data_IF_245549417417
#
_entry.id   IF_245549417417
#
_cell.length_a   1.000
_cell.length_b   1.000
_cell.length_c   1.000
_cell.angle_alpha   90.00
_cell.angle_beta   90.00
_cell.angle_gamma   90.00
#
_symmetry.space_group_name_H-M   'P 1'
#
loop_
_entity.id
_entity.type
_entity.pdbx_description
1 polymer ?
#
# COMPACT_ATOMS: atom_id res chain seq x y z
N UNK A 1 19.78 6.20 -1.18
CA UNK A 1 18.79 6.51 -1.42
C UNK A 1 18.71 7.22 -1.88
N UNK A 2 18.44 8.36 -3.12
CA UNK A 2 18.87 9.81 -3.22
C UNK A 2 17.49 10.67 -3.81
N UNK A 3 17.60 12.12 -3.63
CA UNK A 3 16.09 12.56 -3.14
C UNK A 3 15.83 12.35 -4.21
N UNK A 4 15.91 12.13 -5.57
CA UNK A 4 15.06 11.64 -6.37
C UNK A 4 14.03 10.13 -6.66
N UNK A 5 15.19 9.23 -5.56
CA UNK A 5 14.31 7.81 -5.42
C UNK A 5 13.13 8.12 -4.48
N UNK A 6 13.31 9.28 -3.87
CA UNK A 6 12.33 9.61 -2.56
C UNK A 6 11.41 10.05 -3.41
N UNK A 7 11.30 10.87 -3.86
CA UNK A 7 10.47 11.69 -4.33
C UNK A 7 9.46 10.13 -5.55
N UNK A 8 10.67 9.48 -6.67
CA UNK A 8 9.98 9.01 -7.40
C UNK A 8 8.76 7.83 -6.36
N UNK A 9 9.40 7.15 -4.70
CA UNK A 9 8.77 6.67 -4.04
C UNK A 9 7.25 6.96 -3.85
N UNK A 10 7.54 8.73 -3.07
CA UNK A 10 6.57 8.89 -2.86
C UNK A 10 5.58 9.06 -3.76
N UNK A 11 5.58 9.15 -4.84
CA UNK A 11 4.64 10.04 -6.18
C UNK A 11 4.03 8.20 -6.59
N UNK A 12 4.94 7.34 -6.62
CA UNK A 12 4.07 5.55 -7.25
C UNK A 12 3.62 4.96 -5.97
N UNK A 13 3.53 5.79 -4.56
CA UNK A 13 2.77 5.05 -3.61
C UNK A 13 1.56 5.50 -2.95
N UNK A 14 1.68 6.68 -3.76
CA UNK A 14 0.64 8.10 -3.64
C UNK A 14 -0.63 7.89 -5.18
N UNK A 15 0.19 7.45 -6.30
CA UNK A 15 -0.30 7.04 -7.58
C UNK A 15 -0.44 9.14 -7.69
N UNK A 16 0.56 9.86 -7.48
CA UNK A 16 0.53 10.82 -7.86
C UNK A 16 1.15 11.31 -8.98
N UNK A 17 0.56 12.25 -9.83
CA UNK A 17 1.39 13.21 -10.81
C UNK A 17 2.58 14.41 -10.05
N UNK A 18 2.97 14.74 -11.70
CA UNK A 18 3.99 15.66 -10.81
C UNK A 18 3.63 16.84 -10.34
N UNK A 19 2.75 17.57 -10.60
CA UNK A 19 2.04 18.56 -10.12
C UNK A 19 1.38 18.51 -8.74
N UNK A 20 0.38 17.46 -8.80
CA UNK A 20 0.32 17.38 -7.48
C UNK A 20 0.99 16.95 -6.28
N UNK A 21 2.34 16.78 -6.65
CA UNK A 21 3.15 16.08 -5.91
C UNK A 21 4.14 17.55 -5.45
N UNK A 22 4.45 18.64 -6.61
CA UNK A 22 4.88 19.67 -6.74
C UNK A 22 4.04 20.64 -5.41
N UNK A 23 2.60 20.76 -5.52
CA UNK A 23 1.55 20.90 -4.51
C UNK A 23 2.05 20.67 -3.25
N UNK A 24 2.21 19.77 -3.05
CA UNK A 24 1.84 18.71 -1.71
C UNK A 24 3.67 19.18 -0.61
N UNK A 25 4.81 19.46 -1.76
CA UNK A 25 5.67 19.89 -1.24
C UNK A 25 5.92 21.46 -1.16
N UNK A 26 5.04 22.31 -1.71
CA UNK A 26 4.70 23.70 -2.23
C UNK A 26 5.83 24.14 -2.70
N UNK A 27 6.38 23.67 -4.03
CA UNK A 27 7.91 24.06 -4.86
C UNK A 27 7.13 24.35 -6.12
N UNK A 28 7.68 24.60 -7.37
CA UNK A 28 7.18 24.51 -8.52
C UNK A 28 7.48 23.76 -9.37
N UNK A 29 6.54 22.66 -10.36
CA UNK A 29 7.62 21.58 -11.14
C UNK A 29 8.43 22.21 -11.73
N UNK A 30 8.98 23.03 -12.19
CA UNK A 30 9.91 23.24 -12.75
C UNK A 30 11.69 22.68 -11.43
N UNK A 31 11.02 23.02 -9.89
CA UNK A 31 12.59 22.60 -9.64
C UNK A 31 12.03 21.35 -8.91
N UNK A 32 11.43 20.50 -8.76
CA UNK A 32 11.15 19.20 -8.79
C UNK A 32 11.34 18.29 -9.48
N UNK A 33 11.32 19.07 -11.20
CA UNK A 33 12.23 18.23 -12.24
C UNK A 33 13.55 18.48 -12.07
N UNK A 34 14.08 19.84 -11.85
CA UNK A 34 15.51 20.03 -11.48
C UNK A 34 15.99 18.57 -10.45
N UNK A 35 14.95 18.51 -9.22
CA UNK A 35 15.79 17.46 -8.41
C UNK A 35 15.39 15.97 -8.67
N UNK A 36 14.39 15.60 -9.47
CA UNK A 36 14.25 14.22 -10.36
C UNK A 36 15.50 14.44 -11.54
N UNK A 37 16.55 15.33 -11.96
CA UNK A 37 17.39 15.40 -12.83
C UNK A 37 18.89 14.97 -12.03
N UNK A 38 18.70 15.03 -11.05
CA UNK A 38 19.67 14.83 -9.66
C UNK A 38 20.68 15.94 -9.05
N UNK A 39 19.58 17.40 -9.61
CA UNK A 39 20.14 18.38 -8.86
C UNK A 39 19.81 18.18 -7.25
N UNK A 40 21.07 18.35 -6.34
CA UNK A 40 20.95 18.69 -4.69
C UNK A 40 19.36 19.80 -4.10
N UNK A 41 18.41 19.32 -3.92
CA UNK A 41 17.55 19.91 -3.31
C UNK A 41 18.35 21.20 -2.39
N UNK A 42 17.57 22.56 -1.86
CA UNK A 42 17.83 23.07 -0.60
C UNK A 42 17.61 22.32 0.58
N UNK A 43 18.54 22.02 1.78
CA UNK A 43 18.19 21.88 3.15
C UNK A 43 16.93 21.77 3.57
N UNK A 44 15.98 22.68 3.79
CA UNK A 44 14.41 22.92 4.51
C UNK A 44 13.85 22.04 3.33
N UNK A 45 14.20 21.50 2.28
CA UNK A 45 13.06 21.02 1.20
C UNK A 45 13.41 19.81 1.53
N UNK A 46 14.52 19.18 1.43
CA UNK A 46 15.11 17.48 1.74
C UNK A 46 14.48 17.17 3.06
N UNK A 47 14.53 18.11 3.85
CA UNK A 47 13.69 17.71 5.36
C UNK A 47 12.63 17.41 5.43
N UNK A 48 11.46 17.97 4.59
CA UNK A 48 9.80 17.70 3.80
C UNK A 48 9.96 16.68 3.10
N UNK A 49 10.61 16.29 1.82
CA UNK A 49 10.89 15.39 1.42
C UNK A 49 11.12 13.79 2.46
N UNK A 50 11.69 14.14 3.03
CA UNK A 50 12.10 13.06 4.05
C UNK A 50 11.31 12.52 5.19
N UNK A 51 10.60 13.76 5.54
CA UNK A 51 9.32 13.80 6.60
C UNK A 51 8.00 12.80 5.80
N UNK A 52 7.87 13.51 4.31
CA UNK A 52 6.90 12.90 3.81
C UNK A 52 6.95 11.01 3.69
N UNK A 53 8.29 10.71 3.27
CA UNK A 53 8.90 9.92 2.63
C UNK A 53 8.85 8.91 3.86
N UNK A 54 8.99 8.94 5.28
CA UNK A 54 9.20 8.74 6.82
C UNK A 54 8.29 8.06 7.33
N UNK A 55 6.67 9.03 6.71
CA UNK A 55 5.77 9.07 6.75
C UNK A 55 5.04 8.16 5.90
N UNK A 56 5.06 7.97 4.56
CA UNK A 56 4.40 7.06 4.13
C UNK A 56 5.53 5.28 4.02
N UNK A 57 6.31 5.16 4.86
CA UNK A 57 7.13 4.13 4.96
C UNK A 57 6.30 3.94 6.47
N UNK A 58 6.39 4.13 7.26
CA UNK A 58 5.59 4.05 8.47
C UNK A 58 3.95 3.68 8.72
N UNK A 59 3.37 4.33 7.58
CA UNK A 59 2.26 4.27 7.64
C UNK A 59 1.72 2.69 7.04
N UNK A 60 1.05 1.65 8.06
CA UNK A 60 1.08 0.83 7.87
C UNK A 60 0.18 0.20 6.34
N UNK A 61 0.29 -0.43 5.66
CA UNK A 61 -0.53 -0.60 4.58
C UNK A 61 -2.18 -1.72 5.16
N UNK A 62 -3.04 -1.00 5.16
CA UNK A 62 -3.95 -1.59 6.16
C UNK A 62 -4.14 -2.71 5.08
N UNK A 63 -4.23 -4.32 5.17
CA UNK A 63 -4.62 -5.03 4.87
C UNK A 63 -5.89 -4.96 3.64
N UNK A 64 -5.57 -5.10 2.42
CA UNK A 64 -6.64 -5.09 1.41
C UNK A 64 -7.15 -5.93 1.88
N UNK A 65 -8.98 -5.65 2.20
CA UNK A 65 -9.81 -6.27 2.93
C UNK A 65 -10.50 -7.05 1.70
N UNK A 66 -9.95 -8.20 1.34
CA UNK A 66 -10.44 -8.94 0.30
C UNK A 66 -11.65 -9.95 0.60
N UNK A 67 -12.67 -9.56 0.66
CA UNK A 67 -13.89 -10.26 1.33
C UNK A 67 -14.11 -12.08 1.35
N UNK A 68 -13.03 -13.03 2.08
CA UNK A 68 -13.52 -14.05 1.48
C UNK A 68 -14.73 -14.40 1.26
N UNK A 69 -15.12 -14.65 0.15
CA UNK A 69 -16.37 -15.45 -0.49
C UNK A 69 -16.68 -16.15 0.57
N UNK A 70 -17.95 -16.26 1.17
CA UNK A 70 -18.26 -17.14 2.16
C UNK A 70 -18.65 -18.33 1.51
N UNK A 71 -17.91 -19.09 0.53
CA UNK A 71 -18.04 -20.63 0.23
C UNK A 71 -19.12 -21.59 1.73
N UNK A 72 -20.40 -21.81 1.41
CA UNK A 72 -21.10 -22.75 2.43
C UNK A 72 -19.98 -23.33 2.80
N UNK A 73 -19.83 -23.91 3.98
CA UNK A 73 -19.35 -24.90 4.07
C UNK A 73 -20.40 -26.04 4.52
N UNK A 74 -20.34 -26.85 3.20
CA UNK A 74 -21.28 -28.42 3.55
C UNK A 74 -20.09 -28.94 4.36
N UNK A 75 -20.54 -29.25 5.19
CA UNK A 75 -20.21 -30.38 6.70
C UNK A 75 -21.14 -31.68 5.69
N UNK A 76 -20.62 -32.21 5.14
CA UNK A 76 -21.01 -33.95 4.84
C UNK A 76 -20.97 -34.65 6.17
N UNK A 77 -22.32 -34.76 6.67
CA UNK A 77 -22.04 -35.62 7.80
C UNK A 77 -21.52 -37.14 7.33
N UNK A 78 -20.10 -37.13 8.02
CA UNK A 78 -20.07 -39.04 7.68
C UNK A 78 -20.69 -39.59 8.26
N UNK A 79 -21.34 -40.92 7.80
CA UNK A 79 -22.43 -41.77 7.99
C UNK A 79 -21.67 -42.41 9.19
N UNK A 80 -21.71 -42.27 10.42
CA UNK A 80 -21.45 -42.77 11.29
C UNK A 80 -22.23 -43.99 11.58
N UNK A 81 -21.38 -45.07 11.67
CA UNK A 81 -21.59 -46.33 11.78
C UNK A 81 -22.28 -46.65 13.06
N UNK A 82 -22.94 -46.05 13.73
CA UNK A 82 -23.81 -45.66 15.31
C UNK A 82 -25.81 -45.86 14.78
N UNK A 83 -25.90 -45.40 13.56
CA UNK A 83 -27.46 -45.60 12.73
C UNK A 83 -27.39 -47.39 12.61
N UNK A 84 -27.38 -48.08 13.11
CA UNK A 84 -28.30 -49.14 13.12
C UNK A 84 -29.71 -49.20 12.43
N UNK A 85 -29.61 -49.84 11.49
CA UNK A 85 -31.30 -49.44 11.33
C UNK A 85 -32.19 -50.29 11.37
N UNK A 86 -33.46 -50.30 11.80
CA UNK A 86 -34.16 -51.22 13.18
C UNK A 86 -34.47 -52.31 11.91
N UNK A 87 -34.02 -52.90 10.94
CA UNK A 87 -34.40 -53.71 10.37
C UNK A 87 -32.93 -54.96 9.77
N UNK A 88 -31.84 -54.27 10.66
CA UNK A 88 -30.61 -54.78 10.43
C UNK A 88 -30.35 -56.33 11.77
N UNK A 89 -31.62 -56.81 11.59
CA UNK A 89 -31.83 -57.57 12.71
C UNK A 89 -31.32 -59.30 12.38
#
# INVERSE_FOLDING_TARGET
MTTADKILFIMRHNGWTKDVCADEIGVHVTQLNRWLRGVIPSEKNMNTIDSLYIQLVFKPKRPKYIPRKREKIVIEYPYYSHQRQLWEK
#
